data_IF_538779584536
#
_entry.id   IF_538779584536
#
_cell.length_a   1.000
_cell.length_b   1.000
_cell.length_c   1.000
_cell.angle_alpha   90.00
_cell.angle_beta   90.00
_cell.angle_gamma   90.00
#
_symmetry.space_group_name_H-M   'P 1'
#
loop_
_entity.id
_entity.type
_entity.pdbx_description
1 polymer ?
#
# COMPACT_ATOMS: atom_id res chain seq x y z
N UNK A 1 5.79 -0.29 5.78
CA UNK A 1 4.34 0.34 5.61
C UNK A 1 3.11 -0.37 5.14
N UNK A 2 2.90 -0.36 3.95
CA UNK A 2 1.71 -1.37 3.72
C UNK A 2 1.65 -2.57 4.52
N UNK A 3 2.47 -3.65 4.74
CA UNK A 3 2.15 -4.82 6.03
C UNK A 3 1.40 -4.05 7.55
N UNK A 4 2.46 -3.07 7.48
CA UNK A 4 2.50 -2.44 9.01
C UNK A 4 0.80 -1.80 8.92
N UNK A 5 0.43 -1.20 7.99
CA UNK A 5 -0.47 -0.80 8.27
C UNK A 5 -2.08 -1.49 8.44
N UNK A 6 -1.77 -2.77 7.63
CA UNK A 6 -2.89 -4.17 7.79
C UNK A 6 -2.53 -4.69 9.01
N UNK A 7 -1.58 -4.82 9.23
CA UNK A 7 -1.19 -5.39 11.06
C UNK A 7 -1.86 -4.55 11.75
N UNK A 8 -1.77 -3.13 11.98
CA UNK A 8 -2.50 -2.13 12.73
C UNK A 8 -4.41 -2.08 12.88
N UNK A 9 -4.53 -2.59 11.40
CA UNK A 9 -6.16 -2.61 10.82
C UNK A 9 -6.72 -3.84 11.50
N UNK A 10 -5.62 -4.87 11.38
CA UNK A 10 -6.00 -6.26 11.64
C UNK A 10 -5.20 -7.59 12.44
N UNK A 11 -4.81 -7.10 13.56
CA UNK A 11 -3.80 -7.41 14.28
C UNK A 11 -3.58 -8.61 14.80
N UNK A 12 -4.77 -9.17 14.33
CA UNK A 12 -4.98 -10.85 15.05
C UNK A 12 -4.48 -11.82 13.66
N UNK A 13 -4.24 -11.38 12.24
CA UNK A 13 -4.09 -11.95 11.37
C UNK A 13 -2.57 -11.45 11.24
N UNK A 14 -1.84 -10.75 12.36
CA UNK A 14 -0.11 -10.06 11.78
C UNK A 14 0.86 -11.58 11.04
N UNK A 15 0.73 -12.65 11.94
CA UNK A 15 1.74 -13.62 11.97
C UNK A 15 1.24 -14.13 9.60
N UNK A 16 0.11 -13.76 9.71
CA UNK A 16 -0.19 -14.03 8.29
C UNK A 16 0.12 -13.35 7.34
N UNK A 17 -0.10 -12.25 7.90
CA UNK A 17 0.57 -10.50 7.24
C UNK A 17 1.88 -10.76 6.58
N UNK A 18 2.69 -10.97 7.77
CA UNK A 18 3.65 -11.26 7.76
C UNK A 18 4.32 -11.85 6.80
N UNK A 19 3.63 -13.54 6.53
CA UNK A 19 4.42 -14.28 6.03
C UNK A 19 3.75 -14.55 4.26
N UNK A 20 2.62 -13.49 4.19
CA UNK A 20 1.92 -13.31 2.78
C UNK A 20 3.04 -12.84 1.49
N UNK A 21 3.09 -13.07 0.47
CA UNK A 21 3.27 -11.88 -0.40
C UNK A 21 3.35 -10.77 -0.30
N UNK A 22 4.04 -9.26 -0.59
CA UNK A 22 3.53 -8.23 -0.40
C UNK A 22 1.93 -8.07 -1.55
N UNK A 23 2.40 -8.36 -2.63
CA UNK A 23 0.83 -8.53 -3.65
C UNK A 23 0.07 -8.91 -3.60
N UNK A 24 0.29 -10.65 -2.58
CA UNK A 24 -1.24 -10.79 -2.08
C UNK A 24 -1.89 -10.19 -0.89
N UNK A 25 -0.99 -9.51 0.01
CA UNK A 25 -1.68 -8.86 1.27
C UNK A 25 -2.45 -7.68 0.62
N UNK A 26 -1.52 -6.70 -0.64
CA UNK A 26 -2.65 -5.56 -1.35
C UNK A 26 -3.40 -5.93 -1.80
N UNK A 27 -3.67 -7.09 -2.56
CA UNK A 27 -4.92 -7.96 -3.37
C UNK A 27 -5.81 -7.92 -2.75
N UNK A 28 -5.69 -8.82 -1.27
CA UNK A 28 -7.11 -9.46 -1.02
C UNK A 28 -7.40 -8.32 0.65
N UNK A 29 -6.54 -7.59 1.08
CA UNK A 29 -6.50 -7.19 2.11
C UNK A 29 -6.96 -5.53 2.33
N UNK A 30 -6.79 -4.95 0.85
CA UNK A 30 -6.60 -3.95 0.91
C UNK A 30 -8.25 -3.38 0.62
N UNK A 31 -8.93 -2.75 0.76
CA UNK A 31 -10.79 -2.40 0.07
C UNK A 31 -10.54 -1.18 -0.82
N UNK A 32 -9.93 -0.24 -0.19
CA UNK A 32 -9.73 0.81 -0.94
C UNK A 32 -8.75 0.75 -2.32
N UNK A 33 -9.40 1.66 -3.41
CA UNK A 33 -9.32 1.23 -4.86
C UNK A 33 -7.92 2.02 -5.10
N UNK A 34 -7.60 3.39 -4.32
CA UNK A 34 -6.71 3.76 -4.90
C UNK A 34 -5.17 3.44 -3.81
N UNK A 35 -5.78 3.16 -2.60
CA UNK A 35 -4.30 2.40 -2.07
C UNK A 35 -4.04 1.25 -2.72
N UNK A 36 -4.64 0.30 -2.84
CA UNK A 36 -4.80 -0.72 -3.77
C UNK A 36 -3.83 -0.83 -5.27
N UNK A 37 -4.13 0.43 -6.38
CA UNK A 37 -3.90 0.80 -7.23
C UNK A 37 -2.47 1.60 -6.68
N UNK A 38 -2.53 2.42 -5.93
CA UNK A 38 -1.29 2.75 -5.73
C UNK A 38 0.27 1.69 -5.30
N UNK A 39 -0.50 0.92 -4.11
CA UNK A 39 0.58 -0.12 -3.43
C UNK A 39 0.82 -0.97 -4.78
N UNK A 40 0.03 -1.50 -5.39
CA UNK A 40 0.10 -2.81 -6.55
C UNK A 40 1.51 -1.78 -7.72
N UNK A 41 1.21 -0.80 -8.23
CA UNK A 41 1.79 -0.25 -9.19
C UNK A 41 3.70 0.05 -8.00
N UNK A 42 3.79 0.37 -7.14
CA UNK A 42 4.96 0.77 -5.88
C UNK A 42 5.43 -0.77 -5.84
N UNK A 43 4.65 -1.75 -5.37
CA UNK A 43 5.34 -3.29 -5.90
C UNK A 43 5.83 -3.61 -6.81
N UNK A 44 5.00 -3.09 -7.78
CA UNK A 44 5.81 -3.82 -9.58
C UNK A 44 6.66 -3.09 -9.47
N UNK A 45 7.20 -1.73 -9.58
CA UNK A 45 7.96 -0.89 -9.53
C UNK A 45 9.36 -1.41 -9.06
N UNK A 46 9.25 -1.42 -7.66
CA UNK A 46 10.02 -2.06 -6.93
C UNK A 46 10.43 -3.82 -7.09
N UNK A 47 9.95 -4.22 -7.78
CA UNK A 47 10.21 -5.50 -7.81
C UNK A 47 10.74 -5.54 -9.36
N UNK A 48 10.45 -4.95 -10.21
CA UNK A 48 11.13 -4.22 -11.48
C UNK A 48 12.19 -3.79 -11.75
N UNK A 49 12.95 -3.07 -10.59
CA UNK A 49 14.31 -2.50 -9.85
C UNK A 49 15.39 -3.32 -10.02
N UNK A 50 15.08 -4.38 -9.46
CA UNK A 50 15.95 -5.59 -9.23
C UNK A 50 16.33 -6.50 -10.51
N UNK A 51 15.82 -6.19 -11.29
CA UNK A 51 16.28 -6.79 -12.62
C UNK A 51 16.99 -5.84 -13.11
N UNK A 52 18.22 -6.36 -14.15
CA UNK A 52 19.76 -5.71 -14.37
C UNK A 52 19.11 -4.98 -15.50
N UNK A 53 18.03 -5.07 -16.20
CA UNK A 53 17.51 -4.63 -17.72
C UNK A 53 16.17 -3.94 -17.32
N UNK A 54 16.39 -2.53 -17.53
CA UNK A 54 15.64 -1.29 -17.13
C UNK A 54 14.48 -1.67 -18.29
N UNK A 55 13.05 -2.27 -18.33
CA UNK A 55 12.78 -2.24 -19.37
C UNK A 55 11.67 -1.10 -19.30
N UNK A 56 11.79 -0.38 -18.53
CA UNK A 56 11.19 1.57 -18.57
C UNK A 56 12.28 2.58 -18.63
N UNK A 57 12.43 3.31 -19.70
CA UNK A 57 13.24 3.98 -19.99
C UNK A 57 13.12 5.21 -19.56
N UNK A 58 11.42 5.67 -19.22
CA UNK A 58 10.92 6.39 -19.11
C UNK A 58 10.09 6.66 -17.39
N UNK A 59 10.26 5.57 -16.43
CA UNK A 59 9.83 5.35 -15.16
C UNK A 59 10.44 5.20 -14.49
N UNK A 60 11.35 6.20 -13.27
CA UNK A 60 12.43 6.75 -12.46
C UNK A 60 11.86 6.21 -11.25
N UNK A 61 12.78 5.79 -10.34
CA UNK A 61 12.64 5.82 -9.00
C UNK A 61 11.91 7.15 -8.34
N UNK A 62 12.23 8.14 -9.01
CA UNK A 62 10.73 9.34 -8.49
C UNK A 62 9.83 8.84 -8.76
N UNK A 63 9.44 7.73 -10.06
CA UNK A 63 7.37 7.69 -9.95
C UNK A 63 7.36 6.75 -8.72
N UNK A 64 8.21 5.99 -8.21
CA UNK A 64 8.11 5.03 -7.25
C UNK A 64 7.94 5.94 -5.69
N UNK A 65 8.21 6.93 -5.62
CA UNK A 65 8.43 7.82 -4.31
C UNK A 65 7.22 8.37 -4.66
N UNK A 66 6.67 9.04 -5.84
CA UNK A 66 5.55 9.74 -5.79
C UNK A 66 4.33 8.57 -5.52
N UNK A 67 4.31 7.23 -6.07
CA UNK A 67 3.25 5.90 -5.92
C UNK A 67 3.55 6.06 -4.12
N UNK A 68 4.19 5.83 -3.51
CA UNK A 68 4.67 5.76 -2.10
C UNK A 68 4.04 6.96 -1.39
N UNK A 69 4.28 7.56 -1.84
CA UNK A 69 3.70 9.21 -1.17
C UNK A 69 2.04 9.13 -1.01
N UNK A 70 1.53 8.74 -2.74
CA UNK A 70 0.21 8.42 -2.76
C UNK A 70 -0.47 7.63 -2.00
N UNK A 71 0.26 6.16 -1.64
CA UNK A 71 -0.49 5.39 -0.92
C UNK A 71 -0.47 5.57 0.74
N UNK A 72 0.58 6.50 1.03
CA UNK A 72 0.83 6.57 2.54
C UNK A 72 -0.86 7.93 2.82
N UNK A 73 -0.70 8.85 1.69
CA UNK A 73 -1.71 9.81 1.71
C UNK A 73 -2.92 9.44 1.93
N UNK A 74 -3.11 8.57 1.10
CA UNK A 74 -4.76 7.48 0.70
C UNK A 74 -4.98 6.44 2.36
N UNK A 75 -3.91 5.97 2.97
CA UNK A 75 -4.11 5.33 4.06
C UNK A 75 -4.32 6.54 5.05
N UNK A 76 -3.71 7.82 5.36
CA UNK A 76 -3.89 8.74 6.33
C UNK A 76 -5.43 9.51 5.87
N UNK A 77 -5.79 9.32 4.70
CA UNK A 77 -7.33 10.19 4.41
C UNK A 77 -8.23 8.95 5.16
N UNK A 78 -7.76 7.87 4.50
CA UNK A 78 -8.98 6.47 4.75
C UNK A 78 -8.99 6.34 6.81
N UNK A 79 -8.06 6.96 7.25
CA UNK A 79 -7.90 6.95 9.23
C UNK A 79 -8.67 8.08 9.38
N UNK A 80 -8.17 8.89 8.81
CA UNK A 80 -8.93 10.11 9.22
C UNK A 80 -10.14 10.41 9.00
N UNK A 81 -10.63 9.36 7.94
CA UNK A 81 -12.05 9.91 7.69
C UNK A 81 -12.45 9.09 8.38
N UNK A 82 -12.52 7.67 8.74
CA UNK A 82 -12.90 6.56 9.87
C UNK A 82 -13.24 7.07 11.13
N UNK A 83 -12.03 8.19 11.53
CA UNK A 83 -12.02 8.60 12.48
C UNK A 83 -12.93 9.46 12.87
N UNK A 84 -13.17 10.48 12.06
CA UNK A 84 -13.86 11.87 11.95
C UNK A 84 -16.05 10.89 12.04
N UNK A 85 -15.50 10.14 11.32
CA UNK A 85 -17.03 9.59 11.06
C UNK A 85 -17.45 9.08 12.19
N UNK A 86 -16.55 8.35 13.33
CA UNK A 86 -17.11 7.34 14.54
C UNK A 86 -17.11 8.85 15.15
N UNK A 87 -16.40 9.48 15.27
CA UNK A 87 -16.87 10.91 15.90
C UNK A 87 -17.92 11.68 15.76
N UNK A 88 -18.42 11.54 14.72
CA UNK A 88 -19.71 12.59 14.55
C UNK A 88 -21.23 11.26 14.79
N UNK A 89 -21.32 10.33 15.09
CA UNK A 89 -21.82 9.34 15.26
C UNK A 89 -21.55 8.42 16.91
N UNK A 90 -20.82 9.08 17.59
CA UNK A 90 -20.72 9.00 19.09
C UNK A 90 -21.27 10.63 19.66
#
# INVERSE_FOLDING_TARGET
MIKDYLIIKTPEEEEKIRKELLGNSIKNRISDQNIKSCAERAAWLGNDETHYIKKWEDKDINDLKILLQLTVKWIEAEILTKSYLENMNS
#
